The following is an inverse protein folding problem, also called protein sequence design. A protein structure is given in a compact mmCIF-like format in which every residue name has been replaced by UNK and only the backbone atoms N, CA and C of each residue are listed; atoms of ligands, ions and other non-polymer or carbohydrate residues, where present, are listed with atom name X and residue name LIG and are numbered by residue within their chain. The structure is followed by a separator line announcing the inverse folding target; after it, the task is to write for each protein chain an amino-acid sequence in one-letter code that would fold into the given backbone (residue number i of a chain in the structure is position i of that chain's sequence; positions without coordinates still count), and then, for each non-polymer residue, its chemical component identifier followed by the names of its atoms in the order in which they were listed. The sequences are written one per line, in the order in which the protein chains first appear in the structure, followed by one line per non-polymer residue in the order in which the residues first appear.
data_IF_304042708118
#
_entry.id   IF_304042708118
#
_cell.length_a   1.000
_cell.length_b   1.000
_cell.length_c   1.000
_cell.angle_alpha   90.00
_cell.angle_beta   90.00
_cell.angle_gamma   90.00
#
_symmetry.space_group_name_H-M   'P 1'
#
loop_
_entity.id
_entity.type
_entity.pdbx_description
1 polymer ?
#
# COMPACT_ATOMS: atom_id res chain seq x y z
N UNK A 1 -1.46 26.97 7.90
CA UNK A 1 -0.02 25.87 7.11
C UNK A 1 -0.59 24.91 6.14
N UNK A 2 0.29 24.66 4.80
CA UNK A 2 0.28 23.99 3.97
C UNK A 2 1.22 23.21 4.35
N UNK A 3 0.86 21.59 4.26
CA UNK A 3 1.62 20.72 3.92
C UNK A 3 1.85 19.95 2.48
N UNK A 4 2.86 19.52 2.06
CA UNK A 4 2.87 18.88 0.66
C UNK A 4 3.74 17.61 0.92
N UNK A 5 3.10 16.85 0.52
CA UNK A 5 3.72 15.17 0.31
C UNK A 5 3.68 14.55 -1.19
N UNK A 6 4.47 13.81 -1.30
CA UNK A 6 4.90 13.42 -2.63
C UNK A 6 3.23 12.43 -3.24
N UNK A 7 2.53 11.74 -2.40
CA UNK A 7 1.27 11.79 -2.70
C UNK A 7 -0.25 12.02 -1.65
N UNK A 8 -1.09 12.58 -2.32
CA UNK A 8 -2.12 12.15 -1.36
C UNK A 8 -3.85 11.99 -1.93
N UNK A 9 -4.08 11.14 -1.08
CA UNK A 9 -4.91 10.12 -1.50
C UNK A 9 -6.91 10.89 -1.28
N UNK A 10 -7.48 10.78 -1.67
CA UNK A 10 -8.81 11.41 -1.87
C UNK A 10 -9.60 9.78 -1.52
N UNK A 11 -10.67 10.29 -0.53
CA UNK A 11 -11.83 9.03 0.03
C UNK A 11 -12.57 8.68 -1.24
N UNK A 12 -12.25 8.87 -2.80
CA UNK A 12 -12.55 8.49 -3.49
C UNK A 12 -11.46 7.35 -4.32
N UNK A 13 -10.24 7.47 -3.56
CA UNK A 13 -9.12 6.41 -4.85
C UNK A 13 -9.23 4.95 -3.56
N UNK A 14 -9.25 4.15 -4.05
CA UNK A 14 -9.28 2.63 -3.73
C UNK A 14 -8.28 2.22 -3.61
N UNK A 15 -8.16 0.94 -2.72
CA UNK A 15 -6.54 0.07 -2.60
C UNK A 15 -5.67 -0.17 -3.56
N UNK A 16 -6.52 -0.01 -4.60
CA UNK A 16 -5.66 -0.22 -6.16
C UNK A 16 -4.89 0.68 -6.16
N UNK A 17 -4.99 2.06 -6.07
CA UNK A 17 -4.43 3.04 -6.65
C UNK A 17 -3.31 3.53 -5.38
N UNK A 18 -3.74 3.14 -4.41
CA UNK A 18 -3.11 3.20 -2.77
C UNK A 18 -1.51 2.35 -3.15
N UNK A 19 -1.89 0.88 -3.49
CA UNK A 19 -0.92 0.27 -4.03
C UNK A 19 0.14 0.13 -4.70
N UNK A 20 -0.61 1.09 -5.89
CA UNK A 20 0.09 1.02 -7.05
C UNK A 20 1.16 2.26 -6.78
N UNK A 21 0.61 3.45 -6.04
CA UNK A 21 1.52 4.80 -5.92
C UNK A 21 2.66 4.83 -4.61
N UNK A 22 2.12 4.07 -3.93
CA UNK A 22 3.17 3.43 -2.53
C UNK A 22 3.88 2.08 -2.51
N UNK A 23 3.16 0.89 -2.64
CA UNK A 23 3.68 -0.10 -2.36
C UNK A 23 4.32 -1.16 -3.43
N UNK A 24 3.73 -0.69 -5.07
CA UNK A 24 4.46 -1.35 -5.99
C UNK A 24 5.92 -0.94 -6.53
N UNK A 25 6.38 -0.06 -6.02
CA UNK A 25 7.72 0.61 -6.39
C UNK A 25 8.79 0.07 -4.97
N UNK A 26 8.04 -0.59 -4.20
CA UNK A 26 8.85 -1.22 -2.95
C UNK A 26 9.00 -2.46 -3.75
N UNK A 27 8.06 -3.02 -3.69
CA UNK A 27 8.04 -4.43 -4.33
C UNK A 27 8.99 -4.71 -5.80
N UNK A 28 8.91 -3.73 -6.38
CA UNK A 28 10.18 -4.05 -7.40
C UNK A 28 11.11 -3.67 -7.15
N UNK A 29 11.77 -2.98 -5.91
CA UNK A 29 12.64 -2.66 -5.19
C UNK A 29 13.35 -4.17 -5.06
N UNK A 30 12.04 -4.63 -4.03
CA UNK A 30 12.77 -6.17 -3.47
C UNK A 30 12.93 -7.05 -4.21
N UNK A 31 12.15 -6.88 -5.29
CA UNK A 31 12.27 -8.32 -6.57
C UNK A 31 13.78 -7.84 -6.87
N UNK A 32 14.55 -6.55 -7.26
CA UNK A 32 15.62 -6.21 -7.47
C UNK A 32 16.71 -6.93 -6.62
N UNK A 33 16.45 -7.11 -5.30
CA UNK A 33 17.45 -7.99 -4.22
C UNK A 33 17.71 -6.88 -3.02
N UNK A 34 16.85 -5.74 -3.01
CA UNK A 34 16.81 -4.65 -2.01
C UNK A 34 15.86 -4.77 -0.75
N UNK A 35 16.44 -4.21 -0.05
CA UNK A 35 15.52 -4.61 1.18
C UNK A 35 14.62 -3.24 0.86
N UNK A 36 13.13 -3.29 1.38
CA UNK A 36 12.19 -2.41 1.51
C UNK A 36 11.02 -2.57 2.75
N UNK A 37 10.88 -1.66 3.12
CA UNK A 37 10.10 -1.22 4.26
C UNK A 37 8.69 -0.36 4.37
N UNK A 38 7.41 -0.73 4.56
CA UNK A 38 6.40 0.34 4.55
C UNK A 38 5.97 0.60 5.79
N UNK A 39 5.72 1.92 6.30
CA UNK A 39 4.75 1.90 7.48
C UNK A 39 3.87 3.03 7.40
N UNK A 40 2.48 2.53 8.31
CA UNK A 40 1.43 3.07 8.26
C UNK A 40 0.92 3.77 9.42
N UNK A 41 1.35 5.08 9.77
CA UNK A 41 0.99 6.09 10.70
C UNK A 41 0.22 6.83 10.74
N UNK A 42 -0.69 6.99 12.39
CA UNK A 42 -2.31 7.89 12.28
C UNK A 42 -2.22 7.31 13.93
N UNK A 43 -3.34 7.91 14.30
CA UNK A 43 -4.35 7.35 15.66
C UNK A 43 -5.05 6.59 15.03
N UNK A 44 -5.64 5.95 16.25
CA UNK A 44 -6.26 4.44 16.21
C UNK A 44 -8.09 5.23 15.36
N UNK A 45 -8.41 4.28 14.47
CA UNK A 45 -9.88 4.50 13.82
C UNK A 45 -9.05 5.03 12.31
N UNK A 46 -7.79 5.74 12.43
CA UNK A 46 -7.31 6.90 11.05
C UNK A 46 -7.44 5.41 10.20
N UNK A 47 -7.51 4.61 9.78
CA UNK A 47 -7.91 3.70 8.30
C UNK A 47 -6.28 2.57 8.39
N UNK A 48 -5.23 2.87 9.66
CA UNK A 48 -4.00 1.85 9.19
C UNK A 48 -4.35 0.80 8.70
N UNK A 49 -5.02 -0.01 10.06
CA UNK A 49 -5.09 -1.70 9.32
C UNK A 49 -6.14 -1.66 8.03
N UNK A 50 -6.49 -0.82 7.72
CA UNK A 50 -7.71 -1.09 6.45
C UNK A 50 -6.43 -0.72 5.02
N UNK A 51 -5.69 0.25 5.19
CA UNK A 51 -4.57 0.42 4.17
C UNK A 51 -4.04 -0.74 4.08
N UNK A 52 -3.08 -1.38 5.54
CA UNK A 52 -2.13 -2.31 5.43
C UNK A 52 -2.83 -4.23 5.10
N UNK A 53 -3.48 -4.31 5.61
CA UNK A 53 -4.30 -5.49 5.22
C UNK A 53 -5.47 -5.26 4.29
N UNK A 54 -7.06 -4.71 4.91
CA UNK A 54 -7.90 -4.68 3.91
C UNK A 54 -8.58 -5.35 4.10
N UNK A 55 -9.73 -5.86 2.95
CA UNK A 55 -10.83 -6.72 3.30
C UNK A 55 -9.84 -7.89 2.87
N UNK A 56 -10.17 -9.07 3.20
CA UNK A 56 -9.77 -10.57 3.16
C UNK A 56 -9.75 -11.05 1.33
N UNK A 57 -11.00 -9.99 0.78
CA UNK A 57 -11.12 -10.46 -0.42
C UNK A 57 -11.32 -9.21 -1.36
N UNK A 58 -11.73 -9.01 -2.85
CA UNK A 58 -12.29 -8.29 -3.90
C UNK A 58 -11.49 -6.82 -3.68
N UNK A 59 -12.29 -5.95 -4.45
CA UNK A 59 -10.97 -4.46 -4.45
C UNK A 59 -10.74 -3.72 -3.12
N UNK A 60 -11.05 -4.00 -1.72
CA UNK A 60 -10.42 -3.35 -0.30
C UNK A 60 -9.68 -4.34 -0.26
N UNK A 61 -8.89 -5.17 -0.67
CA UNK A 61 -7.53 -5.55 -0.19
C UNK A 61 -6.67 -4.59 0.26
N UNK A 62 -5.39 -4.89 0.84
CA UNK A 62 -4.87 -3.78 1.12
C UNK A 62 -3.55 -3.89 0.20
N UNK A 63 -2.57 -3.24 0.93
CA UNK A 63 -0.54 -3.51 0.72
C UNK A 63 -0.59 -4.81 0.92
N UNK A 64 -0.56 -5.40 2.21
CA UNK A 64 -0.03 -6.64 2.19
C UNK A 64 -0.43 -7.88 1.41
N UNK A 65 -1.53 -8.24 0.94
CA UNK A 65 -2.36 -9.30 0.65
C UNK A 65 -1.93 -8.65 -1.10
N UNK A 66 -2.01 -7.49 -1.87
CA UNK A 66 -1.81 -7.35 -3.23
C UNK A 66 -0.29 -7.58 -3.19
N UNK A 67 1.05 -7.22 -2.38
CA UNK A 67 2.18 -7.06 -2.25
C UNK A 67 2.47 -8.71 -2.36
N UNK A 68 1.94 -9.37 -1.49
CA UNK A 68 2.00 -10.94 -1.81
C UNK A 68 1.96 -11.51 -3.24
N UNK A 69 0.89 -11.30 -3.61
CA UNK A 69 0.24 -11.73 -4.67
C UNK A 69 1.43 -11.13 -6.03
N UNK A 70 1.36 -10.01 -5.88
CA UNK A 70 2.45 -9.51 -6.67
C UNK A 70 3.76 -10.07 -7.04
N UNK A 71 4.04 -10.12 -6.16
CA UNK A 71 5.83 -10.94 -5.67
C UNK A 71 5.63 -12.35 -6.52
N UNK A 72 4.60 -13.23 -6.17
CA UNK A 72 4.18 -14.40 -6.28
C UNK A 72 3.82 -14.33 -8.08
N UNK A 73 3.38 -13.43 -8.66
CA UNK A 73 3.54 -13.70 -10.21
C UNK A 73 4.21 -13.40 -10.71
N UNK A 74 5.39 -13.08 -9.96
CA UNK A 74 6.68 -12.65 -10.17
C UNK A 74 8.08 -13.93 -10.17
N UNK A 75 7.35 -15.05 -9.56
CA UNK A 75 8.31 -16.30 -9.28
C UNK A 75 7.97 -16.77 -10.42
#
# INVERSE_FOLDING_TARGET
YSFTFDAAFSPSEGQAAVYDAVARPAVSSTLAGFNASIIAYGHTGAGKTHTMEGAPDGAQRGIIPRAVADIFEHV
#
